data_IF_374818405513
#
_entry.id   IF_374818405513
#
_cell.length_a   1.000
_cell.length_b   1.000
_cell.length_c   1.000
_cell.angle_alpha   90.00
_cell.angle_beta   90.00
_cell.angle_gamma   90.00
#
_symmetry.space_group_name_H-M   'P 1'
#
loop_
_entity.id
_entity.type
_entity.pdbx_description
1 polymer ?
#
# COMPACT_ATOMS: atom_id res chain seq x y z
N UNK A 1 16.62 -7.43 5.23
CA UNK A 1 16.34 -6.23 6.23
C UNK A 1 15.21 -5.58 6.25
N UNK A 2 13.86 -5.32 6.91
CA UNK A 2 12.71 -5.20 6.42
C UNK A 2 12.86 -3.25 7.00
N UNK A 3 11.59 -2.85 7.07
CA UNK A 3 11.44 -1.36 7.79
C UNK A 3 10.94 -2.08 9.14
N UNK A 4 11.66 -0.82 9.82
CA UNK A 4 10.96 -0.91 11.23
C UNK A 4 10.84 0.79 11.44
N UNK A 5 9.65 1.15 12.25
CA UNK A 5 9.62 1.93 13.36
C UNK A 5 9.94 2.01 14.61
N UNK A 6 10.33 2.93 15.55
CA UNK A 6 10.78 2.79 16.95
C UNK A 6 10.43 4.10 17.67
N UNK A 7 9.01 4.11 18.17
CA UNK A 7 8.75 4.94 19.24
C UNK A 7 7.93 6.26 18.00
N UNK A 8 7.39 6.03 16.80
CA UNK A 8 7.44 6.99 15.78
C UNK A 8 6.04 7.44 15.84
N UNK A 9 6.11 9.10 16.72
CA UNK A 9 4.67 10.27 16.58
C UNK A 9 4.70 11.30 15.61
N UNK A 10 3.44 11.65 15.29
CA UNK A 10 3.16 12.74 14.73
C UNK A 10 2.07 13.51 14.86
N UNK A 11 1.97 15.22 14.68
CA UNK A 11 1.18 15.88 15.50
C UNK A 11 0.65 16.63 14.33
N UNK A 12 -0.65 17.12 14.15
CA UNK A 12 -0.65 18.17 13.28
C UNK A 12 -1.21 19.36 13.99
N UNK A 13 -0.42 20.33 14.31
CA UNK A 13 -0.34 21.36 14.97
C UNK A 13 -0.12 20.86 16.65
N UNK A 14 -1.37 21.01 17.53
CA UNK A 14 -1.27 20.66 19.01
C UNK A 14 -2.02 18.80 18.52
N UNK A 15 -2.46 18.61 17.65
CA UNK A 15 -3.41 17.12 17.55
C UNK A 15 -2.23 16.19 17.10
N UNK A 16 -2.21 15.50 18.12
CA UNK A 16 -1.88 14.05 17.78
C UNK A 16 -2.36 13.08 16.97
N UNK A 17 -1.76 12.57 15.86
CA UNK A 17 -2.40 11.92 15.26
C UNK A 17 -1.50 10.09 15.72
N UNK A 18 -0.51 9.94 15.55
CA UNK A 18 0.16 9.32 15.49
C UNK A 18 1.20 9.49 16.92
N UNK A 19 1.04 8.28 17.95
CA UNK A 19 1.86 8.43 19.52
C UNK A 19 2.95 7.05 19.56
N UNK A 20 4.14 7.09 19.91
CA UNK A 20 4.74 5.99 19.88
C UNK A 20 4.87 4.76 19.24
N UNK A 21 4.77 4.54 17.87
CA UNK A 21 4.25 3.46 16.71
C UNK A 21 5.34 2.54 16.80
N UNK A 22 5.17 1.54 17.04
CA UNK A 22 6.33 0.11 16.59
C UNK A 22 5.92 -0.31 15.89
N UNK A 23 6.81 -0.77 14.76
CA UNK A 23 6.11 -1.76 13.93
C UNK A 23 7.66 -2.45 13.12
N UNK A 24 7.89 -3.48 12.89
CA UNK A 24 8.69 -3.77 12.07
C UNK A 24 8.17 -4.91 10.71
N UNK A 25 8.31 -5.10 9.82
CA UNK A 25 7.94 -5.71 8.80
C UNK A 25 9.28 -5.92 7.87
N UNK A 26 9.01 -7.49 7.25
CA UNK A 26 10.01 -7.99 6.79
C UNK A 26 9.79 -8.53 5.10
N UNK A 27 10.70 -8.46 4.24
CA UNK A 27 10.65 -8.66 2.95
C UNK A 27 9.39 -10.19 2.73
N UNK A 28 8.67 -9.55 1.83
CA UNK A 28 7.70 -10.95 1.86
C UNK A 28 6.42 -11.10 2.80
N UNK A 29 6.16 -9.70 3.34
CA UNK A 29 5.07 -9.67 4.23
C UNK A 29 3.95 -9.06 3.14
N UNK A 30 2.97 -9.20 3.30
CA UNK A 30 1.72 -8.27 2.74
C UNK A 30 0.81 -7.92 4.07
N UNK A 31 1.02 -6.49 4.20
CA UNK A 31 0.48 -6.15 5.38
C UNK A 31 -0.83 -5.19 5.35
N UNK A 32 -2.13 -5.54 6.16
CA UNK A 32 -2.96 -5.09 5.60
C UNK A 32 -3.13 -4.06 6.75
N UNK A 33 -2.74 -2.64 6.61
CA UNK A 33 -3.16 -1.37 7.78
C UNK A 33 -4.55 -1.00 7.80
N UNK A 34 -4.85 -1.26 9.05
CA UNK A 34 -6.59 -1.16 8.99
C UNK A 34 -6.84 -0.35 10.15
N UNK A 35 -8.13 0.46 10.36
CA UNK A 35 -8.89 1.03 11.47
C UNK A 35 -9.56 2.03 10.67
N UNK A 36 -10.38 2.55 12.09
CA UNK A 36 -11.19 4.06 11.72
C UNK A 36 -10.65 4.59 10.47
N UNK A 37 -11.75 5.53 9.87
CA UNK A 37 -11.49 6.59 9.21
C UNK A 37 -10.54 7.73 10.26
N UNK A 38 -9.44 8.44 9.81
CA UNK A 38 -9.28 9.45 10.52
C UNK A 38 -7.96 8.98 11.59
N UNK A 39 -8.07 7.32 11.59
CA UNK A 39 -7.03 6.76 12.81
C UNK A 39 -5.19 7.24 12.63
N UNK A 40 -5.43 7.62 11.21
CA UNK A 40 -4.08 7.85 11.09
C UNK A 40 -3.40 7.13 9.88
N UNK A 41 -4.23 5.84 9.49
CA UNK A 41 -3.56 5.44 8.37
C UNK A 41 -2.34 5.84 7.31
N UNK A 42 -3.10 6.95 6.59
CA UNK A 42 -2.72 7.94 5.17
C UNK A 42 -1.80 8.35 5.84
N UNK A 43 -1.43 9.37 7.01
CA UNK A 43 -0.46 9.82 7.66
C UNK A 43 0.77 8.76 8.05
N UNK A 44 0.72 7.43 8.24
CA UNK A 44 1.74 6.23 8.36
C UNK A 44 2.49 6.18 7.20
N UNK A 45 1.74 6.20 6.49
CA UNK A 45 2.16 5.73 5.40
C UNK A 45 2.71 7.06 4.37
N UNK A 46 2.63 7.97 5.13
CA UNK A 46 3.28 9.21 4.38
C UNK A 46 4.83 9.76 5.24
N UNK A 47 4.36 9.14 6.81
CA UNK A 47 5.66 9.14 7.46
C UNK A 47 6.99 7.90 6.65
N UNK A 48 6.46 6.90 6.42
CA UNK A 48 6.97 5.78 5.65
C UNK A 48 7.72 6.35 4.57
N UNK A 49 6.68 6.48 3.90
CA UNK A 49 7.20 7.10 2.49
C UNK A 49 7.98 8.30 2.59
N UNK A 50 8.53 9.09 3.65
CA UNK A 50 9.44 10.30 3.72
C UNK A 50 8.59 11.41 3.14
N UNK A 51 7.35 10.94 2.79
CA UNK A 51 6.03 12.39 2.48
C UNK A 51 6.55 13.80 3.99
N UNK A 52 6.53 12.69 4.89
CA UNK A 52 6.30 13.72 6.09
C UNK A 52 7.69 13.26 7.47
N UNK A 53 7.75 13.98 7.62
CA UNK A 53 8.39 13.58 9.02
C UNK A 53 8.14 13.85 10.33
N UNK A 54 8.33 12.89 11.24
CA UNK A 54 8.02 12.37 12.29
C UNK A 54 8.41 13.66 13.56
N UNK A 55 7.81 13.65 14.06
CA UNK A 55 7.88 14.63 15.65
C UNK A 55 8.65 13.84 16.69
N UNK A 56 8.58 12.53 16.71
CA UNK A 56 9.35 11.62 17.44
C UNK A 56 9.12 10.47 17.26
N UNK A 57 10.40 9.50 17.45
CA UNK A 57 11.33 8.36 17.26
C UNK A 57 11.85 8.27 15.96
N UNK A 58 12.50 7.43 15.17
CA UNK A 58 12.79 6.60 13.95
C UNK A 58 12.37 6.41 13.29
N UNK A 59 12.44 6.17 12.00
CA UNK A 59 12.28 5.03 10.80
C UNK A 59 13.01 4.53 10.22
N UNK A 60 13.42 3.33 9.95
CA UNK A 60 14.66 2.67 9.24
C UNK A 60 14.00 1.44 7.94
N UNK A 61 14.62 1.94 7.27
CA UNK A 61 14.57 0.75 6.03
C UNK A 61 16.13 0.34 5.63
N UNK A 62 15.93 -0.68 5.67
CA UNK A 62 17.18 -1.81 5.30
C UNK A 62 18.50 -1.40 6.50
N UNK A 63 18.21 -1.07 7.54
CA UNK A 63 18.54 -0.44 8.93
C UNK A 63 19.26 1.01 8.85
N UNK A 64 18.79 1.49 7.61
CA UNK A 64 19.47 3.36 7.34
C UNK A 64 18.57 4.13 7.52
N UNK A 65 18.58 4.93 8.72
CA UNK A 65 17.32 6.50 8.42
C UNK A 65 17.05 6.79 7.39
N UNK A 66 15.62 7.06 7.30
CA UNK A 66 14.65 7.45 6.05
C UNK A 66 15.55 8.84 5.92
N UNK A 67 15.88 9.63 7.06
CA UNK A 67 16.68 10.41 6.72
C UNK A 67 17.95 11.02 6.10
N UNK A 68 18.86 10.28 5.86
CA UNK A 68 19.92 9.84 5.23
C UNK A 68 20.10 9.02 3.61
N UNK A 69 18.82 8.67 3.41
CA UNK A 69 18.62 8.26 2.13
C UNK A 69 18.35 9.60 1.06
N UNK A 70 19.55 9.67 -0.14
CA UNK A 70 19.15 10.50 -1.19
C UNK A 70 17.87 9.85 -1.83
N UNK A 71 16.82 10.98 -1.76
CA UNK A 71 15.59 10.64 -2.58
C UNK A 71 15.31 10.37 -3.72
N UNK A 72 16.65 9.97 -4.32
CA UNK A 72 16.27 9.31 -5.46
C UNK A 72 16.68 7.53 -4.92
N UNK A 73 17.45 7.87 -4.29
CA UNK A 73 18.35 6.05 -4.24
C UNK A 73 16.77 5.49 -3.41
N UNK A 74 15.97 6.36 -2.37
CA UNK A 74 14.79 5.93 -1.75
C UNK A 74 13.60 5.74 -2.93
N UNK A 75 13.51 6.24 -3.70
CA UNK A 75 12.37 6.52 -4.36
C UNK A 75 13.09 4.89 -5.41
N UNK A 76 14.15 3.99 -5.31
CA UNK A 76 14.42 3.55 -6.29
C UNK A 76 13.82 1.69 -5.08
N UNK A 77 13.96 1.68 -4.06
CA UNK A 77 13.64 1.40 -2.83
C UNK A 77 12.22 1.06 -2.38
N UNK A 78 11.03 2.32 -2.67
CA UNK A 78 10.17 2.24 -1.99
C UNK A 78 9.08 2.95 -2.70
N UNK A 79 8.05 2.37 -3.42
CA UNK A 79 6.69 2.86 -4.23
C UNK A 79 5.58 3.29 -3.73
N UNK A 80 5.31 4.40 -4.01
CA UNK A 80 4.19 4.52 -2.99
C UNK A 80 2.79 5.62 -3.83
N UNK A 81 1.66 4.59 -3.48
CA UNK A 81 0.73 4.98 -4.37
C UNK A 81 -0.61 5.33 -3.46
N UNK A 82 -0.75 7.31 -3.26
CA UNK A 82 -1.46 7.83 -2.46
C UNK A 82 -2.97 7.42 -2.62
N UNK A 83 -3.72 7.72 -1.93
CA UNK A 83 -5.31 7.43 -1.60
C UNK A 83 -5.92 8.34 -2.78
N UNK A 84 -5.68 9.90 -3.12
CA UNK A 84 -6.37 10.39 -4.21
C UNK A 84 -4.76 10.60 -5.20
N UNK A 85 -4.84 10.64 -6.25
CA UNK A 85 -3.88 11.95 -7.31
C UNK A 85 -5.40 12.67 -8.14
N UNK A 86 -4.42 13.75 -8.31
CA UNK A 86 -5.17 15.17 -8.75
C UNK A 86 -5.44 14.43 -10.56
N UNK A 87 -7.32 14.27 -10.65
CA UNK A 87 -7.62 13.90 -12.16
C UNK A 87 -7.49 14.92 -13.60
N UNK A 88 -6.88 15.96 -13.45
CA UNK A 88 -5.95 16.79 -13.92
C UNK A 88 -4.65 16.56 -15.00
N UNK A 89 -4.15 15.15 -14.91
CA UNK A 89 -3.10 15.06 -15.08
C UNK A 89 -3.50 15.32 -17.04
N UNK A 90 -2.14 15.90 -17.70
CA UNK A 90 -2.18 16.39 -18.63
C UNK A 90 -1.40 15.29 -19.34
N UNK A 91 -1.26 14.06 -19.49
CA UNK A 91 -0.75 13.05 -19.59
C UNK A 91 -1.47 11.70 -19.86
N UNK A 92 -0.90 10.95 -21.04
CA UNK A 92 -1.84 9.33 -21.04
C UNK A 92 -1.36 8.71 -19.98
N UNK A 93 -1.67 7.57 -20.13
CA UNK A 93 -1.39 6.02 -19.16
C UNK A 93 -0.86 5.61 -19.56
N UNK A 94 0.25 5.32 -20.68
CA UNK A 94 1.74 5.48 -21.08
C UNK A 94 2.47 6.24 -20.15
N UNK A 95 2.57 7.82 -20.24
CA UNK A 95 3.29 8.25 -19.81
C UNK A 95 3.52 8.34 -18.63
N UNK A 96 1.83 8.62 -17.77
CA UNK A 96 2.11 7.96 -16.33
C UNK A 96 2.95 6.99 -15.63
N UNK A 97 2.66 5.72 -16.27
CA UNK A 97 3.31 4.74 -15.99
C UNK A 97 4.69 4.84 -15.69
N UNK A 98 5.18 5.40 -17.26
CA UNK A 98 6.36 5.71 -17.18
C UNK A 98 7.19 6.88 -16.48
N UNK A 99 6.49 7.64 -15.77
CA UNK A 99 6.55 8.10 -14.47
C UNK A 99 7.21 7.33 -13.40
N UNK A 100 6.37 6.25 -13.49
CA UNK A 100 7.56 5.37 -12.28
C UNK A 100 8.42 4.76 -12.37
N UNK A 101 9.38 5.22 -13.68
CA UNK A 101 10.39 4.81 -14.26
C UNK A 101 11.55 5.88 -13.55
N UNK A 102 11.23 6.73 -13.28
CA UNK A 102 11.70 8.01 -12.94
C UNK A 102 13.13 7.88 -12.10
N UNK A 103 13.12 7.21 -11.34
CA UNK A 103 14.43 6.81 -10.23
C UNK A 103 15.04 5.65 -10.66
N UNK A 104 14.67 5.04 -12.01
CA UNK A 104 15.65 4.07 -12.49
C UNK A 104 16.23 5.06 -14.18
N UNK A 105 15.58 5.99 -14.67
CA UNK A 105 15.88 7.07 -15.80
C UNK A 105 17.11 7.51 -15.87
N UNK A 106 18.32 7.46 -16.65
CA UNK A 106 19.77 8.22 -16.52
C UNK A 106 19.49 9.71 -17.13
N UNK A 107 18.85 11.04 -16.47
CA UNK A 107 18.91 12.26 -16.48
C UNK A 107 18.12 12.62 -17.52
N UNK A 108 18.00 11.50 -18.75
CA UNK A 108 17.06 12.63 -19.77
C UNK A 108 16.09 11.54 -21.15
N UNK A 109 17.18 10.12 -20.58
CA UNK A 109 16.86 9.01 -21.76
C UNK A 109 16.31 7.96 -20.92
N UNK A 110 14.97 7.60 -21.75
CA UNK A 110 14.45 6.06 -21.36
C UNK A 110 15.37 4.90 -22.07
N UNK A 111 15.56 4.03 -20.98
CA UNK A 111 16.16 3.02 -22.00
C UNK A 111 15.29 1.65 -22.59
N UNK A 112 15.39 1.00 -23.53
CA UNK A 112 14.47 -0.12 -23.55
C UNK A 112 13.61 -1.17 -22.72
N UNK A 113 14.81 -1.09 -21.68
CA UNK A 113 14.13 -1.75 -19.96
C UNK A 113 13.50 -1.18 -19.25
N UNK A 114 13.04 0.23 -19.04
CA UNK A 114 12.24 0.87 -18.86
C UNK A 114 10.89 0.76 -19.67
N UNK A 115 10.59 1.04 -20.72
CA UNK A 115 9.76 1.02 -21.52
C UNK A 115 8.74 -0.71 -21.70
N UNK A 116 10.04 -1.88 -21.14
CA UNK A 116 9.68 -3.17 -21.37
C UNK A 116 8.87 -3.45 -19.53
N UNK A 117 9.34 -2.90 -18.38
CA UNK A 117 8.90 -2.47 -17.47
C UNK A 117 7.54 -1.97 -17.93
N UNK A 118 7.43 -0.91 -18.87
CA UNK A 118 6.02 0.01 -18.37
C UNK A 118 5.00 -0.69 -18.72
N UNK A 119 5.63 -1.69 -20.27
CA UNK A 119 4.42 -2.83 -20.67
C UNK A 119 3.75 -3.69 -19.78
N UNK A 120 5.08 -4.33 -19.34
CA UNK A 120 4.73 -5.53 -18.25
C UNK A 120 3.78 -5.31 -16.90
N UNK A 121 3.90 -3.83 -16.36
CA UNK A 121 3.28 -3.54 -15.07
C UNK A 121 1.98 -2.85 -15.83
N UNK A 122 1.63 -2.55 -17.01
CA UNK A 122 0.25 -2.36 -17.19
C UNK A 122 -0.57 -3.62 -18.33
N UNK A 123 0.13 -4.70 -18.12
CA UNK A 123 -0.41 -5.66 -18.60
C UNK A 123 -1.38 -6.87 -17.41
N UNK A 124 -0.13 -6.81 -16.26
CA UNK A 124 -0.15 -6.96 -15.00
C UNK A 124 -1.41 -6.52 -14.42
N UNK A 125 -1.52 -5.00 -14.47
CA UNK A 125 -2.75 -4.40 -14.19
C UNK A 125 -4.12 -4.26 -15.15
N UNK A 126 -4.03 -4.54 -16.37
CA UNK A 126 -5.11 -5.08 -17.28
C UNK A 126 -5.39 -3.23 -17.52
N UNK A 127 -4.42 -2.56 -17.51
CA UNK A 127 -4.58 -1.31 -18.22
C UNK A 127 -3.87 -1.03 -20.13
N UNK A 128 -3.22 -1.94 -20.15
CA UNK A 128 -2.49 -2.05 -21.44
C UNK A 128 -3.92 -1.32 -23.04
N UNK A 129 -4.97 -1.57 -22.79
CA UNK A 129 -5.73 -1.69 -23.78
C UNK A 129 -6.04 0.31 -23.74
N UNK A 130 -5.70 1.15 -22.54
CA UNK A 130 -5.87 2.28 -22.53
C UNK A 130 -4.34 3.63 -22.86
N UNK A 131 -3.29 2.39 -23.09
CA UNK A 131 -2.01 3.65 -23.07
C UNK A 131 -2.00 4.64 -23.77
N UNK A 132 -3.06 4.85 -24.92
CA UNK A 132 -2.75 5.80 -25.56
C UNK A 132 -3.80 6.99 -25.04
N UNK A 133 -4.50 6.24 -23.96
CA UNK A 133 -5.72 7.50 -23.39
C UNK A 133 -5.29 8.63 -22.37
N UNK A 134 -5.86 9.82 -22.54
CA UNK A 134 -6.10 10.61 -21.85
C UNK A 134 -6.38 10.09 -20.10
N UNK A 135 -5.49 10.32 -19.10
CA UNK A 135 -5.85 9.92 -17.56
C UNK A 135 -6.70 10.71 -17.50
N UNK A 136 -7.20 11.94 -17.83
CA UNK A 136 -8.55 12.79 -17.19
C UNK A 136 -9.28 12.22 -17.92
N UNK A 137 -10.03 11.65 -18.95
CA UNK A 137 -10.75 10.34 -19.47
C UNK A 137 -11.00 9.24 -19.08
N UNK A 138 -10.33 9.39 -18.07
CA UNK A 138 -10.75 7.24 -17.58
C UNK A 138 -11.40 7.38 -16.50
N UNK A 139 -12.15 6.07 -16.58
CA UNK A 139 -13.08 6.03 -14.96
C UNK A 139 -12.40 6.25 -13.99
N UNK A 140 -12.68 5.85 -12.50
CA UNK A 140 -11.92 5.73 -11.78
C UNK A 140 -11.19 4.74 -11.36
N UNK A 141 -11.67 3.63 -11.87
CA UNK A 141 -11.16 2.07 -11.62
C UNK A 141 -10.19 2.03 -12.89
N UNK A 142 -10.18 2.35 -13.92
CA UNK A 142 -9.38 2.37 -15.33
C UNK A 142 -8.33 2.95 -14.52
N UNK A 143 -8.44 4.26 -13.78
CA UNK A 143 -7.58 5.16 -13.41
C UNK A 143 -6.43 4.59 -12.26
N UNK A 144 -7.47 4.07 -11.40
CA UNK A 144 -6.71 3.34 -10.47
C UNK A 144 -5.72 2.24 -11.13
N UNK A 145 -6.07 1.24 -11.84
CA UNK A 145 -5.48 0.42 -12.70
C UNK A 145 -4.04 1.09 -12.82
N UNK A 146 -4.58 2.41 -13.56
CA UNK A 146 -2.78 2.81 -14.29
C UNK A 146 -1.88 3.30 -13.29
N UNK A 147 -2.63 3.72 -12.26
CA UNK A 147 -1.61 4.13 -11.09
C UNK A 147 -1.06 3.39 -10.70
N UNK A 148 -1.80 1.98 -10.12
CA UNK A 148 -1.12 1.04 -9.73
C UNK A 148 0.10 0.09 -10.69
N UNK A 149 0.30 0.62 -12.25
CA UNK A 149 0.57 0.06 -13.20
C UNK A 149 2.04 0.99 -12.66
N UNK A 150 2.00 2.43 -12.86
CA UNK A 150 2.86 3.27 -12.06
C UNK A 150 3.97 2.81 -11.09
N UNK A 151 2.56 2.52 -10.10
CA UNK A 151 3.58 2.06 -8.54
C UNK A 151 4.63 1.25 -8.56
N UNK A 152 3.75 -0.10 -9.86
CA UNK A 152 4.73 -1.58 -10.18
C UNK A 152 5.53 -1.47 -11.01
N UNK A 153 5.67 -0.48 -11.92
CA UNK A 153 6.84 -0.08 -12.97
C UNK A 153 7.88 0.48 -12.81
N UNK A 154 7.83 1.08 -11.60
CA UNK A 154 9.06 1.27 -10.37
C UNK A 154 9.78 0.51 -9.91
N UNK A 155 9.68 -1.31 -9.95
CA UNK A 155 9.97 -2.47 -9.34
C UNK A 155 10.52 -2.12 -8.31
N UNK A 156 10.02 -1.04 -7.17
CA UNK A 156 10.64 -1.02 -5.46
C UNK A 156 9.77 -2.53 -4.59
N UNK A 157 11.36 -2.57 -3.65
CA UNK A 157 10.96 -3.79 -2.62
C UNK A 157 9.92 -3.39 -1.79
N UNK A 158 9.78 -2.10 -1.62
CA UNK A 158 8.70 -1.72 -0.72
C UNK A 158 7.34 -1.32 -0.91
N UNK A 159 6.15 -1.52 -1.25
CA UNK A 159 4.74 -0.99 -1.83
C UNK A 159 4.36 -0.47 -0.26
N UNK A 160 4.00 0.89 -1.13
CA UNK A 160 2.89 2.00 0.17
C UNK A 160 1.91 2.16 -0.38
N UNK A 161 0.81 1.51 0.25
CA UNK A 161 -0.65 1.69 -0.83
C UNK A 161 -1.68 1.88 -0.37
N UNK A 162 -2.17 3.10 -0.55
CA UNK A 162 -3.40 3.84 0.44
C UNK A 162 -4.82 3.36 -0.73
N UNK A 163 -5.05 2.34 -0.45
CA UNK A 163 -6.89 2.01 -0.64
C UNK A 163 -6.58 1.93 -1.97
N UNK A 164 -5.58 0.69 -2.67
CA UNK A 164 -5.16 0.09 -4.06
C UNK A 164 -6.23 -0.23 -4.67
N UNK A 165 -7.84 -0.79 -4.03
CA UNK A 165 -8.73 -0.93 -4.57
C UNK A 165 -10.12 -0.16 -4.80
N UNK A 166 -9.53 1.10 -3.80
CA UNK A 166 -11.09 2.33 -4.15
C UNK A 166 -11.35 1.96 -5.67
N UNK A 167 -13.17 2.02 -6.29
CA UNK A 167 -13.26 2.68 -7.49
C UNK A 167 -13.22 1.35 -8.03
N UNK A 168 -12.51 -0.06 -7.62
CA UNK A 168 -12.62 -1.15 -8.37
C UNK A 168 -14.10 -1.89 -8.36
N UNK A 169 -14.58 -2.50 -9.23
CA UNK A 169 -15.62 -3.72 -9.18
C UNK A 169 -14.59 -4.53 -8.13
N UNK A 170 -15.83 -5.70 -7.73
CA UNK A 170 -15.38 -7.09 -6.82
C UNK A 170 -14.27 -7.82 -7.27
N UNK A 171 -14.26 -8.27 -8.82
CA UNK A 171 -13.28 -8.98 -9.28
C UNK A 171 -12.13 -8.14 -9.84
N UNK A 172 -11.75 -7.02 -9.94
CA UNK A 172 -10.63 -6.37 -10.08
C UNK A 172 -10.41 -5.95 -8.64
N UNK A 173 -10.89 -5.72 -8.00
CA UNK A 173 -10.57 -5.79 -6.13
C UNK A 173 -9.63 -6.82 -5.81
N UNK A 174 -10.43 -8.30 -6.22
CA UNK A 174 -9.48 -9.67 -6.00
C UNK A 174 -8.59 -9.53 -6.94
N UNK A 175 -8.25 -9.15 -8.07
CA UNK A 175 -7.22 -9.26 -8.99
C UNK A 175 -5.97 -8.17 -8.29
N UNK A 176 -6.82 -7.05 -7.88
CA UNK A 176 -5.66 -6.16 -7.27
C UNK A 176 -4.77 -6.68 -6.30
N UNK A 177 -5.59 -6.84 -5.12
CA UNK A 177 -5.15 -8.15 -3.84
C UNK A 177 -3.77 -9.43 -4.25
N UNK A 178 -4.70 -10.15 -5.57
CA UNK A 178 -3.92 -11.06 -5.98
C UNK A 178 -2.41 -11.26 -6.40
N UNK A 179 -2.61 -9.81 -7.09
CA UNK A 179 -1.47 -9.45 -7.88
C UNK A 179 -0.46 -8.59 -7.12
N UNK A 180 -1.07 -8.05 -5.97
CA UNK A 180 0.26 -7.75 -4.43
C UNK A 180 0.77 -9.10 -3.89
N UNK A 181 0.15 -9.63 -3.90
CA UNK A 181 0.45 -10.97 -2.62
C UNK A 181 1.64 -12.20 -3.70
N UNK A 182 1.83 -11.60 -5.35
CA UNK A 182 2.61 -12.09 -6.46
C UNK A 182 3.77 -11.29 -6.16
N UNK A 183 3.68 -10.32 -5.87
CA UNK A 183 4.92 -9.39 -5.74
C UNK A 183 5.37 -9.42 -3.99
N UNK A 184 4.63 -9.66 -2.78
CA UNK A 184 5.31 -10.14 -1.91
C UNK A 184 5.85 -11.57 -1.71
N UNK A 185 5.40 -12.53 -2.82
CA UNK A 185 5.59 -13.49 -3.12
C UNK A 185 7.36 -13.89 -3.74
N UNK A 186 7.49 -12.55 -4.42
CA UNK A 186 8.76 -12.70 -5.20
C UNK A 186 9.58 -11.50 -4.15
N UNK A 187 9.53 -11.50 -3.10
CA UNK A 187 10.14 -10.89 -2.24
C UNK A 187 10.25 -9.27 -1.54
N UNK A 188 9.12 -8.80 -2.62
CA UNK A 188 8.80 -7.33 -2.06
C UNK A 188 7.73 -7.43 -0.31
N UNK A 189 7.84 -6.55 -0.22
CA UNK A 189 7.04 -6.11 1.25
C UNK A 189 5.46 -4.99 0.98
N UNK A 190 4.84 -5.38 0.96
CA UNK A 190 3.65 -4.76 0.88
C UNK A 190 2.97 -4.36 1.90
N UNK A 191 2.81 -2.77 2.47
CA UNK A 191 1.78 -2.12 3.29
C UNK A 191 0.37 -1.60 2.82
N UNK A 192 -0.39 -1.85 2.73
CA UNK A 192 -1.97 -1.45 2.08
C UNK A 192 -2.57 -1.13 2.90
N UNK A 193 -3.16 0.39 2.84
CA UNK A 193 -4.28 0.45 4.06
C UNK A 193 -5.77 0.01 2.95
N UNK A 194 -6.77 -0.69 4.01
CA UNK A 194 -7.62 -1.35 3.32
C UNK A 194 -8.82 -1.36 4.63
N UNK A 195 -10.09 -1.23 4.08
CA UNK A 195 -11.13 -1.44 5.19
C UNK A 195 -11.79 -2.42 4.65
N UNK A 196 -11.94 -3.08 3.82
CA UNK A 196 -11.99 -4.97 4.00
C UNK A 196 -11.65 -5.76 4.11
N UNK A 197 -11.67 -6.64 5.20
CA UNK A 197 -11.39 -7.37 6.24
C UNK A 197 -11.69 -8.55 5.65
N UNK A 198 -12.18 -9.15 4.36
CA UNK A 198 -12.37 -10.12 3.94
C UNK A 198 -10.92 -10.36 2.87
N UNK A 199 -11.19 -9.18 2.08
CA UNK A 199 -9.34 -8.92 1.32
C UNK A 199 -8.53 -9.14 1.94
N UNK A 200 -8.42 -8.65 3.04
CA UNK A 200 -7.00 -8.30 4.01
C UNK A 200 -6.99 -10.35 4.88
N UNK A 201 -8.48 -10.99 4.97
CA UNK A 201 -7.61 -12.02 5.35
C UNK A 201 -7.20 -13.07 4.39
N UNK A 202 -8.22 -12.77 3.03
CA UNK A 202 -7.91 -13.75 1.83
C UNK A 202 -6.06 -13.88 1.54
N UNK A 203 -5.72 -12.39 1.34
CA UNK A 203 -4.87 -11.94 0.39
C UNK A 203 -3.50 -11.85 1.72
N UNK A 204 -3.24 -11.02 2.64
CA UNK A 204 -2.67 -10.45 3.39
C UNK A 204 -1.94 -11.40 4.41
N UNK A 205 -0.73 -11.25 4.55
CA UNK A 205 0.19 -11.95 5.84
C UNK A 205 -0.22 -11.99 7.13
N UNK A 206 -0.51 -10.36 7.33
CA UNK A 206 -0.70 -9.91 8.74
C UNK A 206 -1.76 -8.42 8.74
N UNK A 207 -2.07 -8.52 9.91
CA UNK A 207 -3.28 -7.49 9.84
C UNK A 207 -2.30 -6.26 11.11
N UNK A 208 -2.62 -5.06 10.72
CA UNK A 208 -2.16 -3.78 11.73
C UNK A 208 -3.33 -3.17 11.72
N UNK A 209 -3.78 -3.08 13.09
CA UNK A 209 -4.86 -1.82 12.98
C UNK A 209 -4.37 -0.58 13.86
N UNK A 210 -4.42 0.23 13.67
CA UNK A 210 -4.53 1.34 14.48
C UNK A 210 -6.32 2.10 14.58
N UNK A 211 -5.67 2.53 16.37
CA UNK A 211 -6.94 2.82 16.85
C UNK A 211 -5.97 3.79 18.13
N UNK A 212 -6.69 4.87 18.54
CA UNK A 212 -6.52 5.89 19.37
C UNK A 212 -5.20 5.93 19.01
N UNK A 213 -4.67 6.66 18.26
CA UNK A 213 -3.63 7.31 17.64
C UNK A 213 -2.35 5.59 17.96
N UNK A 214 -2.59 5.12 18.20
CA UNK A 214 -1.56 3.63 18.10
C UNK A 214 -1.71 2.24 17.58
N UNK A 215 -1.06 1.60 17.56
CA UNK A 215 -0.79 0.08 16.75
C UNK A 215 -1.92 -0.61 18.39
N UNK A 216 -3.47 -0.63 17.85
CA UNK A 216 -4.11 -1.10 18.94
C UNK A 216 -4.09 -2.91 18.64
N UNK A 217 -3.86 -3.62 17.68
CA UNK A 217 -3.50 -4.72 16.67
C UNK A 217 -2.62 -4.88 16.18
N UNK A 218 -1.84 -6.01 15.88
CA UNK A 218 -0.48 -6.73 15.31
C UNK A 218 -0.29 -7.99 15.04
N UNK A 219 -1.21 -8.54 14.12
CA UNK A 219 -1.73 -10.02 14.29
C UNK A 219 -1.24 -10.52 12.92
N UNK A 220 -0.53 -11.74 12.57
CA UNK A 220 -0.55 -12.74 11.85
C UNK A 220 -1.91 -13.28 10.83
N UNK A 221 -2.44 -13.59 9.78
CA UNK A 221 -3.96 -13.62 9.66
C UNK A 221 -3.61 -15.02 9.86
N UNK A 222 -3.00 -15.67 9.80
CA UNK A 222 -3.26 -17.44 10.58
C UNK A 222 -3.67 -16.72 12.12
N UNK A 223 -3.32 -16.48 12.61
CA UNK A 223 -3.88 -16.31 13.92
C UNK A 223 -4.90 -15.16 14.20
N UNK A 224 -5.35 -14.36 13.62
CA UNK A 224 -6.38 -13.62 13.40
C UNK A 224 -7.47 -14.19 12.90
N UNK A 225 -7.47 -15.61 12.31
CA UNK A 225 -8.58 -16.36 12.65
C UNK A 225 -9.32 -17.06 13.54
N UNK A 226 -8.37 -17.32 14.20
CA UNK A 226 -8.40 -17.67 15.44
C UNK A 226 -8.73 -17.24 16.87
N UNK A 227 -8.27 -15.59 16.69
CA UNK A 227 -8.64 -14.74 17.89
C UNK A 227 -9.04 -14.04 17.06
N UNK A 228 -10.72 -13.55 17.48
CA UNK A 228 -11.76 -12.64 17.05
C UNK A 228 -11.74 -11.10 17.72
N UNK A 229 -11.27 -11.05 18.69
CA UNK A 229 -11.07 -10.16 19.64
C UNK A 229 -10.68 -8.98 18.88
N UNK A 230 -9.75 -8.85 18.22
CA UNK A 230 -9.45 -7.65 17.21
C UNK A 230 -10.79 -7.06 16.32
N UNK A 231 -11.17 -8.01 15.83
CA UNK A 231 -12.73 -7.47 15.12
C UNK A 231 -13.56 -6.08 15.39
N UNK A 232 -13.72 -6.11 17.35
CA UNK A 232 -14.52 -5.48 17.95
C UNK A 232 -13.73 -4.32 17.64
N UNK A 233 -12.11 -3.89 17.40
CA UNK A 233 -12.28 -2.42 17.33
C UNK A 233 -12.32 -1.77 16.06
N UNK A 234 -13.36 -2.68 15.37
CA UNK A 234 -14.21 -1.89 13.82
C UNK A 234 -15.78 -2.18 14.07
N UNK A 235 -16.19 -3.19 15.03
CA UNK A 235 -17.66 -3.03 14.96
C UNK A 235 -17.44 -4.22 16.59
N UNK A 236 -18.66 -4.25 17.45
CA UNK A 236 -19.39 -5.29 18.23
C UNK A 236 -20.14 -6.09 17.24
N UNK A 237 -20.34 -6.18 16.90
CA UNK A 237 -21.67 -6.79 15.44
C UNK A 237 -21.04 -7.39 14.46
N UNK A 238 -19.70 -7.32 14.09
CA UNK A 238 -18.21 -8.31 13.04
C UNK A 238 -18.55 -9.63 14.15
N UNK A 239 -18.93 -10.73 13.24
CA UNK A 239 -18.79 -12.24 13.21
C UNK A 239 -17.59 -12.32 12.57
N UNK A 240 -16.84 -13.70 13.16
CA UNK A 240 -16.05 -14.30 11.99
C UNK A 240 -16.70 -15.91 11.91
N UNK A 241 -16.41 -16.43 10.96
CA UNK A 241 -16.66 -17.97 10.68
C UNK A 241 -15.96 -18.36 9.68
N UNK A 242 -16.39 -19.34 9.20
CA UNK A 242 -15.49 -19.87 7.69
C UNK A 242 -16.81 -20.51 7.02
N UNK A 243 -16.26 -19.84 5.14
CA UNK A 243 -16.99 -20.39 4.35
C UNK A 243 -17.43 -22.01 4.24
N UNK A 244 -18.33 -22.46 3.16
CA UNK A 244 -18.02 -24.13 2.75
C UNK A 244 -16.69 -24.48 2.37
N UNK A 245 -15.78 -23.53 1.84
CA UNK A 245 -14.61 -24.01 1.35
C UNK A 245 -13.61 -24.00 2.28
N UNK A 246 -13.67 -23.99 3.64
CA UNK A 246 -12.36 -23.61 4.99
C UNK A 246 -12.16 -22.41 5.19
N UNK A 247 -12.53 -20.93 4.08
CA UNK A 247 -11.64 -19.63 4.28
C UNK A 247 -12.89 -18.71 5.13
N UNK A 248 -11.94 -18.01 6.01
CA UNK A 248 -12.60 -17.50 6.97
C UNK A 248 -13.16 -16.39 5.92
N UNK A 249 -14.60 -15.98 6.98
CA UNK A 249 -15.32 -14.75 6.15
C UNK A 249 -15.92 -14.03 7.79
N UNK A 250 -16.15 -12.82 7.37
CA UNK A 250 -16.57 -11.68 8.45
C UNK A 250 -17.59 -11.31 7.79
N UNK A 251 -18.64 -10.93 8.57
CA UNK A 251 -20.16 -10.54 8.37
C UNK A 251 -20.60 -9.77 9.67
N UNK A 252 -21.77 -8.99 9.26
CA UNK A 252 -22.57 -8.23 10.72
C UNK A 252 -23.72 -8.94 10.69
N UNK A 253 -23.50 -9.17 12.09
CA UNK A 253 -24.73 -9.51 13.17
C UNK A 253 -26.03 -8.61 13.56
#
# INVERSE_FOLDING_TARGET
MGLQLTGVSYRFGALPILQAIKLEAEPGEFIALMGSNGAGKSTLLDLIAALRRPADGTITLEGRPLSEWPVRELARHMSHLPQSVGSDLPFNVEQLVLMGRYPHTDRWHESPADHEAVEQAMRRTNCLQFRERRVSTLSGGERQRALLAACLAQQAKLLLLDEPSTFLDVDQQLRCFALLREETALGALCIAVTHDINLALAHCTRIVVLAQTRVAADIPVRDARAEHAWLELFSPRLRMGETPAGQPWVWFE
#
